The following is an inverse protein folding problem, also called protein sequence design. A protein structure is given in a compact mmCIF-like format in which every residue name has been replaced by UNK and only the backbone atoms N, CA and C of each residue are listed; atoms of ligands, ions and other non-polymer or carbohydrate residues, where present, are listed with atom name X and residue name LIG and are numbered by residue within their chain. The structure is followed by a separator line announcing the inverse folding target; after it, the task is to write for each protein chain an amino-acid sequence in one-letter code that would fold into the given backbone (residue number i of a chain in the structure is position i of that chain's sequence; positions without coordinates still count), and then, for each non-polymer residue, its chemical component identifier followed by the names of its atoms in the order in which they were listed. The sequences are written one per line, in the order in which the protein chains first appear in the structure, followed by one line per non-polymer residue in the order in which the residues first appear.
data_IF_247862655275
#
_entry.id   IF_247862655275
#
_cell.length_a   1.000
_cell.length_b   1.000
_cell.length_c   1.000
_cell.angle_alpha   90.00
_cell.angle_beta   90.00
_cell.angle_gamma   90.00
#
_symmetry.space_group_name_H-M   'P 1'
#
loop_
_entity.id
_entity.type
_entity.pdbx_description
1 polymer ?
#
# COMPACT_ATOMS: atom_id res chain seq x y z
N UNK A 1 -1.71 -9.15 18.38
CA UNK A 1 -0.74 -8.40 17.91
C UNK A 1 0.32 -9.05 17.63
N UNK A 2 0.72 -8.90 15.68
CA UNK A 2 2.04 -9.33 15.23
C UNK A 2 3.52 -8.28 15.31
N UNK A 3 3.90 -9.17 16.49
CA UNK A 3 5.26 -8.70 16.85
C UNK A 3 6.31 -8.86 15.63
N UNK A 4 7.25 -8.08 15.67
CA UNK A 4 8.02 -8.12 14.65
C UNK A 4 9.54 -7.32 15.40
N UNK A 5 9.96 -7.02 15.07
CA UNK A 5 11.78 -6.88 15.41
C UNK A 5 11.48 -5.47 15.41
N UNK A 6 11.31 -5.42 13.89
CA UNK A 6 11.42 -4.00 13.44
C UNK A 6 10.26 -2.80 14.48
N UNK A 7 8.99 -3.41 14.78
CA UNK A 7 7.98 -2.40 15.09
C UNK A 7 8.13 -2.17 16.67
N UNK A 8 8.73 -3.39 17.25
CA UNK A 8 9.40 -3.15 18.42
C UNK A 8 10.10 -2.09 18.60
N UNK A 9 11.38 -2.11 17.89
CA UNK A 9 12.58 -1.32 17.79
C UNK A 9 12.17 0.33 17.39
N UNK A 10 11.13 0.25 16.55
CA UNK A 10 10.02 1.84 16.35
C UNK A 10 10.01 2.10 17.82
N UNK A 11 8.97 1.63 18.24
CA UNK A 11 8.18 1.93 19.12
C UNK A 11 9.54 2.10 20.41
N UNK A 12 10.35 1.70 20.69
CA UNK A 12 11.70 2.20 21.66
C UNK A 12 11.97 3.28 21.28
N UNK A 13 12.26 3.41 19.83
CA UNK A 13 12.30 4.92 19.46
C UNK A 13 11.49 5.98 19.62
N UNK A 14 10.41 5.74 19.68
CA UNK A 14 9.37 6.35 19.43
C UNK A 14 9.20 6.89 21.06
N UNK A 15 9.27 5.89 21.71
CA UNK A 15 9.61 6.16 23.07
C UNK A 15 10.46 7.25 24.06
N UNK A 16 11.66 6.47 23.40
CA UNK A 16 13.17 7.85 23.92
C UNK A 16 13.02 9.33 23.90
N UNK A 17 11.92 9.32 22.04
CA UNK A 17 12.43 10.63 21.62
C UNK A 17 10.81 11.82 22.12
N UNK A 18 10.02 11.10 22.74
CA UNK A 18 8.47 11.34 22.93
C UNK A 18 7.95 11.85 21.83
N UNK A 19 8.29 11.20 20.57
CA UNK A 19 7.34 11.45 19.37
C UNK A 19 6.75 10.44 19.04
N UNK A 20 5.43 10.60 18.10
CA UNK A 20 4.96 9.74 18.00
C UNK A 20 5.34 9.71 15.91
N UNK A 21 5.94 8.58 16.06
CA UNK A 21 6.02 8.07 14.72
C UNK A 21 5.52 7.12 14.04
N UNK A 22 4.75 7.14 13.15
CA UNK A 22 4.11 6.63 12.53
C UNK A 22 4.85 6.10 11.33
N UNK A 23 3.87 4.65 10.61
CA UNK A 23 4.91 4.35 9.19
C UNK A 23 5.07 5.41 7.94
N UNK A 24 4.47 6.42 7.88
CA UNK A 24 4.47 7.73 6.79
C UNK A 24 4.60 8.68 7.91
N UNK A 25 5.80 8.91 9.08
CA UNK A 25 5.79 10.34 9.33
C UNK A 25 7.08 10.46 8.28
N UNK A 26 7.06 11.75 7.75
CA UNK A 26 8.36 11.93 6.96
C UNK A 26 9.76 11.74 7.80
N UNK A 27 11.03 11.37 7.24
CA UNK A 27 12.35 11.70 8.16
C UNK A 27 12.45 12.96 8.05
N UNK A 28 12.74 14.04 8.74
CA UNK A 28 13.47 15.06 8.61
C UNK A 28 14.83 14.79 8.31
N UNK A 29 15.55 13.95 7.93
CA UNK A 29 16.14 13.89 7.18
C UNK A 29 16.19 13.67 5.34
N UNK A 30 14.81 13.11 5.21
CA UNK A 30 14.08 13.16 3.94
C UNK A 30 13.59 14.28 3.20
N UNK A 31 13.32 15.25 4.07
CA UNK A 31 12.79 16.76 4.21
C UNK A 31 13.82 17.49 3.72
N UNK A 32 15.16 17.31 3.95
CA UNK A 32 16.32 17.53 3.60
C UNK A 32 17.32 17.86 2.61
N UNK A 33 16.67 16.19 1.87
CA UNK A 33 17.16 15.94 1.02
C UNK A 33 16.95 16.60 -1.05
N UNK A 34 15.49 16.58 -0.58
CA UNK A 34 15.12 17.88 -1.58
C UNK A 34 15.74 18.85 -1.60
N UNK A 35 16.16 19.92 -0.71
CA UNK A 35 16.92 20.69 -0.98
C UNK A 35 18.51 20.89 -1.65
N UNK A 36 19.35 19.57 -1.64
CA UNK A 36 20.71 19.57 -2.05
C UNK A 36 20.89 18.53 -3.75
N UNK A 37 19.58 18.66 -4.11
CA UNK A 37 19.26 17.71 -5.60
C UNK A 37 20.18 17.96 -6.85
N UNK A 38 21.21 19.30 -6.34
CA UNK A 38 22.39 19.96 -7.69
C UNK A 38 23.58 19.09 -7.38
N UNK A 39 23.81 17.96 -6.60
CA UNK A 39 25.57 17.48 -6.52
C UNK A 39 25.86 16.07 -6.59
N UNK A 40 25.99 15.57 -8.28
CA UNK A 40 25.99 14.56 -8.55
C UNK A 40 26.58 13.49 -7.42
N UNK A 41 26.21 11.97 -7.53
CA UNK A 41 26.71 11.03 -7.35
C UNK A 41 27.77 10.38 -7.50
N UNK A 42 28.50 9.45 -6.83
CA UNK A 42 29.90 9.22 -7.21
C UNK A 42 29.57 7.76 -7.07
N UNK A 43 30.29 6.96 -7.80
CA UNK A 43 30.17 5.55 -8.59
C UNK A 43 30.52 4.79 -7.26
N UNK A 44 29.17 3.45 -7.47
CA UNK A 44 29.03 2.37 -6.75
C UNK A 44 29.87 1.26 -6.76
N UNK A 45 30.74 0.98 -5.98
CA UNK A 45 31.76 -0.38 -5.97
C UNK A 45 31.09 -1.22 -4.59
N UNK A 46 30.58 -2.45 -5.51
CA UNK A 46 30.62 -3.52 -4.36
C UNK A 46 31.38 -4.30 -3.18
N UNK A 47 30.93 -5.00 -2.73
CA UNK A 47 31.23 -5.71 -1.34
C UNK A 47 30.44 -6.73 -0.47
N UNK A 48 30.43 -7.49 -0.67
CA UNK A 48 29.61 -9.38 0.19
C UNK A 48 30.55 -9.10 1.46
N UNK A 49 30.30 -9.36 2.77
CA UNK A 49 31.01 -9.83 3.78
C UNK A 49 31.09 -8.60 5.22
N UNK A 50 30.05 -8.14 5.78
CA UNK A 50 30.73 -8.30 7.30
C UNK A 50 29.12 -7.90 7.93
N UNK A 51 29.31 -9.27 8.42
CA UNK A 51 28.41 -9.41 9.73
C UNK A 51 29.29 -8.98 11.44
N UNK A 52 28.19 -8.36 11.92
CA UNK A 52 28.72 -8.18 13.25
C UNK A 52 30.05 -7.37 13.35
N UNK A 53 29.51 -6.29 13.71
CA UNK A 53 30.52 -4.79 14.57
C UNK A 53 30.46 -3.81 14.49
N UNK A 54 29.51 -3.04 15.39
CA UNK A 54 30.04 -1.37 15.42
C UNK A 54 29.15 -0.35 14.71
N UNK A 55 28.15 0.56 15.41
CA UNK A 55 27.96 1.76 15.58
C UNK A 55 27.52 2.34 13.75
N UNK A 56 26.46 2.96 13.85
CA UNK A 56 26.46 4.05 12.85
C UNK A 56 25.50 3.93 11.50
N UNK A 57 25.42 2.56 11.31
CA UNK A 57 24.58 2.15 9.81
C UNK A 57 23.05 3.05 10.13
N UNK A 58 22.55 3.77 9.08
CA UNK A 58 21.59 4.34 9.03
C UNK A 58 20.86 3.31 8.64
N UNK A 59 19.85 2.64 9.45
CA UNK A 59 18.65 1.36 9.07
C UNK A 59 18.06 2.40 7.95
N UNK A 60 18.13 2.17 6.95
CA UNK A 60 16.73 2.50 6.03
C UNK A 60 15.45 1.72 6.45
N UNK A 61 14.59 2.40 6.90
CA UNK A 61 13.71 2.30 7.59
C UNK A 61 13.06 1.50 6.62
N UNK A 62 12.95 0.24 6.53
CA UNK A 62 11.85 -0.46 5.42
C UNK A 62 10.46 -0.42 5.97
N UNK A 63 9.75 1.10 5.54
CA UNK A 63 7.87 0.74 5.85
C UNK A 63 7.56 -0.73 5.83
N UNK A 64 7.08 -1.55 6.18
CA UNK A 64 6.92 -2.33 6.33
C UNK A 64 5.15 -2.25 6.73
N UNK A 65 4.40 -2.31 5.77
CA UNK A 65 2.96 -1.80 5.70
C UNK A 65 2.09 -3.42 5.80
N UNK A 66 1.24 -3.79 6.56
CA UNK A 66 0.95 -5.05 7.43
C UNK A 66 -0.76 -5.14 6.68
N UNK A 67 -0.95 -4.53 5.66
CA UNK A 67 -2.29 -5.04 5.11
C UNK A 67 -2.38 -6.10 4.05
N UNK A 68 -3.18 -7.25 4.11
CA UNK A 68 -3.44 -8.32 3.15
C UNK A 68 -4.87 -8.63 2.62
N UNK A 69 -5.28 -8.62 1.41
CA UNK A 69 -6.24 -8.65 0.64
C UNK A 69 -6.64 -9.61 -0.34
N UNK A 70 -7.93 -9.66 -0.96
CA UNK A 70 -8.10 -11.03 -1.80
C UNK A 70 -9.06 -10.20 -2.66
N UNK A 71 -9.38 -10.44 -3.84
CA UNK A 71 -10.48 -10.75 -4.39
C UNK A 71 -11.16 -11.60 -5.58
N UNK A 72 -11.92 -11.89 -5.85
CA UNK A 72 -12.26 -13.01 -6.56
C UNK A 72 -13.34 -13.11 -7.67
N UNK A 73 -13.31 -13.42 -8.97
CA UNK A 73 -14.77 -13.56 -9.98
C UNK A 73 -15.20 -15.34 -10.45
N UNK A 74 -16.10 -15.19 -9.73
CA UNK A 74 -16.68 -16.50 -10.15
C UNK A 74 -16.64 -16.86 -11.98
N UNK A 75 -17.39 -18.21 -12.20
CA UNK A 75 -17.65 -18.68 -13.37
C UNK A 75 -19.02 -18.16 -13.89
N UNK A 76 -19.60 -17.82 -12.92
CA UNK A 76 -20.79 -16.74 -13.34
C UNK A 76 -21.02 -15.19 -13.31
N UNK A 77 -19.67 -14.73 -13.50
CA UNK A 77 -19.81 -13.15 -12.79
C UNK A 77 -19.58 -13.05 -11.25
N UNK A 78 -19.56 -13.40 -10.32
CA UNK A 78 -20.67 -13.34 -9.01
C UNK A 78 -18.55 -12.65 -8.23
N UNK A 79 -19.14 -11.55 -7.90
CA UNK A 79 -17.71 -10.92 -7.35
C UNK A 79 -17.65 -10.73 -6.01
N UNK A 80 -16.27 -11.17 -5.05
CA UNK A 80 -16.19 -11.17 -3.66
C UNK A 80 -14.71 -10.43 -3.72
N UNK A 81 -15.06 -9.53 -2.27
CA UNK A 81 -13.64 -8.59 -1.63
C UNK A 81 -13.36 -8.92 -0.45
N UNK A 82 -12.00 -8.94 -0.20
CA UNK A 82 -11.96 -9.28 1.40
C UNK A 82 -10.67 -8.54 1.60
N UNK A 83 -10.16 -7.42 2.43
CA UNK A 83 -9.51 -6.87 3.09
C UNK A 83 -8.71 -7.37 4.88
N UNK A 84 -7.67 -7.69 5.28
CA UNK A 84 -7.25 -7.35 6.48
C UNK A 84 -6.17 -6.78 6.97
N UNK A 85 -6.13 -6.49 7.87
CA UNK A 85 -5.13 -5.65 8.09
C UNK A 85 -4.59 -5.14 10.00
N UNK A 86 -3.31 -5.38 10.51
CA UNK A 86 -2.82 -4.74 11.76
C UNK A 86 -3.17 -3.58 12.16
N UNK A 87 -3.19 -2.28 11.04
CA UNK A 87 -3.13 -0.99 10.87
C UNK A 87 -1.66 -0.93 11.19
N UNK A 88 -1.40 0.52 11.10
CA UNK A 88 0.05 0.81 11.66
C UNK A 88 0.41 0.76 12.46
N UNK A 89 2.05 0.45 12.09
CA UNK A 89 2.71 1.01 13.59
C UNK A 89 2.50 1.83 14.10
N UNK A 90 2.27 1.77 15.48
CA UNK A 90 2.30 2.84 16.63
C UNK A 90 1.20 3.46 16.53
N UNK A 91 0.12 3.17 16.02
CA UNK A 91 -0.99 3.44 15.69
C UNK A 91 -1.87 4.41 17.10
N UNK A 92 -2.26 5.13 17.45
CA UNK A 92 -3.26 5.49 18.76
C UNK A 92 -4.43 3.91 19.04
N UNK A 93 -4.05 3.80 20.48
CA UNK A 93 -5.45 2.99 20.47
C UNK A 93 -6.72 3.28 19.91
N UNK A 94 -7.37 2.00 19.41
CA UNK A 94 -8.83 2.48 18.89
C UNK A 94 -8.82 3.03 17.69
N UNK A 95 -7.40 3.40 16.81
CA UNK A 95 -6.95 3.82 15.56
C UNK A 95 -7.99 2.92 14.58
N UNK A 96 -9.14 3.12 13.88
CA UNK A 96 -9.88 2.77 13.05
C UNK A 96 -9.31 3.16 11.52
N UNK A 97 -8.67 2.26 10.42
CA UNK A 97 -8.29 2.52 9.35
C UNK A 97 -9.60 1.99 8.29
N UNK A 98 -8.73 2.32 7.25
CA UNK A 98 -9.93 1.95 5.76
C UNK A 98 -10.66 0.54 5.55
N UNK A 99 -9.83 -0.42 6.21
CA UNK A 99 -9.94 -1.77 5.68
C UNK A 99 -11.15 -2.58 6.45
N UNK A 100 -11.47 -2.28 7.86
CA UNK A 100 -13.03 -2.25 7.89
C UNK A 100 -13.84 -1.90 7.11
N UNK A 101 -14.19 -0.53 6.47
CA UNK A 101 -15.19 0.51 5.93
C UNK A 101 -15.37 0.29 4.64
N UNK A 102 -16.66 -0.41 4.36
CA UNK A 102 -17.18 -0.92 3.17
C UNK A 102 -16.53 0.34 2.27
N UNK A 103 -16.53 0.25 1.35
CA UNK A 103 -15.95 1.18 0.15
C UNK A 103 -15.00 2.07 0.26
N UNK A 104 -14.18 1.65 1.24
CA UNK A 104 -12.70 2.44 1.57
C UNK A 104 -11.74 1.48 1.49
N UNK A 105 -11.30 0.50 2.24
CA UNK A 105 -10.29 -0.09 1.94
C UNK A 105 -10.69 -1.42 1.09
N UNK A 106 -12.00 -1.82 1.41
CA UNK A 106 -13.14 -2.97 0.59
C UNK A 106 -14.21 -2.97 -0.40
N UNK A 107 -14.09 -3.27 -1.23
CA UNK A 107 -16.01 -3.24 -1.74
C UNK A 107 -15.95 -4.24 -2.84
N UNK A 108 -17.23 -4.73 -3.15
CA UNK A 108 -17.53 -5.94 -4.10
C UNK A 108 -18.76 -4.86 -4.23
N UNK A 109 -19.20 -5.30 -5.74
CA UNK A 109 -20.44 -5.68 -6.55
C UNK A 109 -20.62 -6.18 -7.48
N UNK A 110 -21.30 -5.77 -8.15
CA UNK A 110 -22.16 -6.67 -9.79
C UNK A 110 -21.17 -5.92 -10.75
N UNK A 111 -20.16 -4.86 -10.67
CA UNK A 111 -19.53 -4.65 -11.23
C UNK A 111 -17.92 -4.89 -11.27
N UNK A 112 -17.63 -4.74 -10.25
CA UNK A 112 -16.15 -4.98 -9.82
C UNK A 112 -15.80 -5.31 -8.23
N UNK A 113 -14.80 -6.35 -7.80
CA UNK A 113 -14.07 -6.05 -6.54
C UNK A 113 -13.19 -5.57 -6.13
N UNK A 114 -12.85 -4.92 -5.08
CA UNK A 114 -11.86 -3.95 -4.91
C UNK A 114 -10.69 -4.60 -3.71
N UNK A 115 -9.87 -4.47 -3.41
CA UNK A 115 -9.63 -4.32 -2.09
C UNK A 115 -7.88 -3.68 -2.19
N UNK A 116 -8.05 -2.56 -1.42
CA UNK A 116 -6.52 -1.65 -0.97
C UNK A 116 -5.52 -1.31 -0.12
N UNK A 117 -4.78 -1.60 -0.05
CA UNK A 117 -3.43 -1.32 0.86
C UNK A 117 -2.60 -0.13 0.59
N UNK A 118 -2.88 0.58 1.74
CA UNK A 118 -2.16 1.79 1.87
C UNK A 118 -2.12 2.62 3.14
N UNK A 119 -1.66 4.23 2.77
CA UNK A 119 -2.51 5.38 4.17
C UNK A 119 -3.73 5.09 4.26
N UNK A 120 -4.66 4.69 5.07
CA UNK A 120 -5.81 4.03 5.62
C UNK A 120 -6.82 5.64 5.29
N UNK A 121 -6.61 6.76 5.86
CA UNK A 121 -7.20 7.77 6.07
C UNK A 121 -6.86 8.70 4.64
N UNK A 122 -6.24 8.67 3.83
CA UNK A 122 -6.37 9.23 2.74
C UNK A 122 -7.21 7.88 1.48
N UNK A 123 -7.14 6.39 1.89
CA UNK A 123 -7.99 5.94 1.50
C UNK A 123 -9.45 6.09 1.64
N UNK A 124 -9.93 6.80 2.79
CA UNK A 124 -11.11 7.54 3.57
C UNK A 124 -11.29 8.18 2.75
N UNK A 125 -10.36 9.29 2.40
CA UNK A 125 -10.71 10.58 1.98
C UNK A 125 -11.22 10.35 0.66
N UNK A 126 -10.32 9.46 0.25
CA UNK A 126 -10.53 9.23 -1.91
C UNK A 126 -11.95 8.44 -1.90
N UNK A 127 -12.46 7.68 -0.36
CA UNK A 127 -13.27 6.56 -1.12
C UNK A 127 -12.68 5.58 -2.08
N UNK A 128 -11.43 5.29 -1.46
CA UNK A 128 -10.68 4.53 -2.70
C UNK A 128 -11.25 3.20 -3.29
N UNK A 129 -12.00 2.46 -2.64
CA UNK A 129 -12.30 1.05 -3.14
C UNK A 129 -13.46 1.16 -4.25
N UNK A 130 -14.19 2.02 -3.82
CA UNK A 130 -15.73 2.43 -4.57
C UNK A 130 -15.80 3.41 -5.54
N UNK A 131 -14.58 4.30 -5.61
CA UNK A 131 -14.39 5.32 -6.34
C UNK A 131 -14.16 4.44 -7.98
N UNK A 132 -13.42 3.35 -7.79
CA UNK A 132 -13.53 2.52 -9.14
C UNK A 132 -14.37 2.17 -9.30
N UNK A 133 -15.76 1.25 -8.74
CA UNK A 133 -16.55 0.88 -9.31
C UNK A 133 -17.48 2.15 -9.97
N UNK A 134 -17.36 3.07 -8.87
CA UNK A 134 -18.16 4.77 -9.41
C UNK A 134 -17.62 4.95 -10.76
N UNK A 135 -16.66 5.10 -11.18
CA UNK A 135 -15.66 5.10 -12.10
C UNK A 135 -16.35 4.27 -13.68
N UNK A 136 -16.18 2.92 -13.09
CA UNK A 136 -16.96 2.16 -14.19
C UNK A 136 -18.14 2.26 -14.91
N UNK A 137 -19.27 2.58 -13.58
CA UNK A 137 -20.44 2.79 -13.84
C UNK A 137 -21.17 4.14 -14.27
N UNK A 138 -20.15 5.50 -13.70
CA UNK A 138 -20.88 6.44 -14.57
C UNK A 138 -19.64 7.23 -15.17
N UNK A 139 -18.92 7.24 -15.59
CA UNK A 139 -17.82 7.29 -16.81
C UNK A 139 -17.98 6.19 -17.51
N UNK A 140 -18.18 4.62 -17.19
CA UNK A 140 -18.43 4.12 -18.65
C UNK A 140 -16.54 3.32 -18.90
N UNK A 141 -15.86 3.77 -18.11
CA UNK A 141 -14.34 3.38 -17.90
C UNK A 141 -14.30 1.71 -18.03
N UNK A 142 -13.36 1.08 -18.31
CA UNK A 142 -12.98 -0.17 -17.88
C UNK A 142 -11.92 -0.34 -16.63
N UNK A 143 -11.95 -1.33 -16.63
CA UNK A 143 -11.03 -2.03 -15.00
C UNK A 143 -10.25 -1.49 -14.92
N UNK A 144 -9.20 -1.27 -15.78
CA UNK A 144 -7.62 -0.98 -15.70
C UNK A 144 -7.48 0.50 -15.82
N UNK A 145 -8.34 1.17 -16.41
CA UNK A 145 -8.66 2.59 -16.33
C UNK A 145 -9.00 3.30 -15.22
N UNK A 146 -10.54 2.69 -14.79
CA UNK A 146 -11.01 2.93 -13.65
C UNK A 146 -10.03 2.82 -12.55
N UNK A 147 -9.01 1.90 -12.55
CA UNK A 147 -8.37 1.18 -10.95
C UNK A 147 -6.92 2.51 -11.61
N UNK A 148 -6.34 2.65 -12.46
CA UNK A 148 -5.20 3.70 -12.93
C UNK A 148 -5.70 5.36 -12.23
N UNK A 149 -7.07 5.34 -12.92
CA UNK A 149 -7.25 6.77 -12.17
C UNK A 149 -7.64 7.38 -10.54
N UNK A 150 -8.36 6.15 -10.31
CA UNK A 150 -8.40 5.89 -8.78
C UNK A 150 -6.52 6.12 -8.10
N UNK A 151 -6.06 5.30 -7.96
CA UNK A 151 -4.84 6.04 -7.65
C UNK A 151 -4.27 6.99 -7.91
N UNK A 152 -3.82 7.83 -9.24
CA UNK A 152 -3.89 9.34 -9.69
C UNK A 152 -4.48 9.75 -8.85
N UNK A 153 -5.69 9.70 -8.58
CA UNK A 153 -6.77 10.90 -7.66
C UNK A 153 -5.81 10.48 -6.11
N UNK A 154 -5.56 9.47 -5.59
CA UNK A 154 -5.06 8.98 -4.30
C UNK A 154 -3.65 9.83 -4.30
N UNK A 155 -2.87 9.80 -5.51
CA UNK A 155 -1.41 10.55 -5.49
C UNK A 155 -2.18 12.26 -5.18
N UNK A 156 -2.79 12.46 -5.76
CA UNK A 156 -3.20 13.68 -6.12
C UNK A 156 -3.68 14.09 -4.86
N UNK A 157 -4.45 13.44 -3.63
CA UNK A 157 -4.65 13.90 -2.64
C UNK A 157 -3.17 13.55 -1.47
N UNK A 158 -1.79 13.30 -2.25
CA UNK A 158 -0.63 13.02 -1.31
C UNK A 158 -1.17 11.68 -0.49
N UNK A 159 -2.19 10.29 -0.96
CA UNK A 159 -1.89 8.98 -0.54
C UNK A 159 -1.01 8.54 -1.12
N UNK A 160 -0.45 7.44 -0.58
CA UNK A 160 0.42 6.54 -1.20
C UNK A 160 -0.39 4.96 -0.97
N UNK A 161 -0.02 4.34 -1.61
CA UNK A 161 -0.80 2.86 -1.90
C UNK A 161 -1.15 2.29 -2.48
N UNK A 162 -2.03 0.80 -2.69
CA UNK A 162 -2.44 0.18 -4.17
C UNK A 162 -3.43 -0.12 -3.92
N UNK A 163 -3.85 -0.94 -4.54
CA UNK A 163 -5.19 -1.72 -4.75
C UNK A 163 -5.18 -3.01 -6.06
N UNK A 164 -5.89 -4.09 -5.59
CA UNK A 164 -6.23 -5.12 -6.40
C UNK A 164 -7.48 -5.02 -6.75
N UNK A 165 -8.15 -5.41 -8.13
CA UNK A 165 -9.52 -5.45 -8.43
C UNK A 165 -9.61 -6.54 -9.52
N UNK A 166 -11.13 -6.87 -9.49
CA UNK A 166 -11.26 -7.86 -10.55
C UNK A 166 -12.95 -7.51 -10.87
N UNK A 167 -13.26 -7.24 -12.32
CA UNK A 167 -14.32 -7.39 -12.70
C UNK A 167 -15.30 -8.69 -13.17
N UNK A 168 -16.47 -8.45 -13.29
CA UNK A 168 -17.45 -9.71 -13.58
C UNK A 168 -17.27 -10.53 -14.79
N UNK A 169 -16.08 -9.72 -15.70
CA UNK A 169 -15.41 -10.13 -17.25
C UNK A 169 -14.61 -11.17 -16.59
N UNK A 170 -13.90 -10.84 -15.76
CA UNK A 170 -12.89 -11.66 -14.81
C UNK A 170 -11.38 -10.93 -15.62
N UNK A 171 -11.46 -9.59 -15.81
CA UNK A 171 -10.60 -8.75 -16.18
C UNK A 171 -9.48 -8.47 -14.97
N UNK A 172 -8.07 -8.33 -14.25
CA UNK A 172 -7.70 -8.33 -13.48
C UNK A 172 -6.95 -6.97 -13.45
N UNK A 173 -6.52 -5.90 -12.22
CA UNK A 173 -5.76 -4.70 -12.35
C UNK A 173 -5.27 -4.57 -10.96
N UNK A 174 -3.88 -4.07 -11.02
CA UNK A 174 -3.31 -3.97 -9.68
C UNK A 174 -2.26 -3.11 -9.58
N UNK A 175 -2.84 -2.15 -9.83
CA UNK A 175 -2.44 -0.40 -10.13
C UNK A 175 -1.52 -0.46 -8.50
N UNK A 176 -0.89 0.57 -8.38
CA UNK A 176 0.08 1.21 -7.13
C UNK A 176 1.07 2.90 -7.41
N UNK A 177 0.74 3.38 -6.25
CA UNK A 177 1.56 4.64 -6.64
C UNK A 177 2.78 4.36 -5.46
N UNK A 178 3.12 3.36 -4.64
CA UNK A 178 4.08 3.16 -3.90
C UNK A 178 5.52 2.71 -4.51
N UNK A 179 6.85 2.01 -4.16
CA UNK A 179 7.65 1.86 -4.37
C UNK A 179 7.75 0.27 -4.77
N UNK A 180 6.64 -0.20 -4.06
CA UNK A 180 6.12 -1.81 -4.62
C UNK A 180 5.07 -2.12 -3.61
N UNK A 181 4.55 -3.28 -4.28
CA UNK A 181 3.19 -4.00 -3.71
C UNK A 181 3.42 -5.43 -3.98
N UNK A 182 3.55 -5.94 -2.79
CA UNK A 182 3.60 -7.17 -2.29
C UNK A 182 2.07 -7.92 -3.05
N UNK A 183 1.89 -8.68 -4.48
CA UNK A 183 0.69 -8.80 -5.21
C UNK A 183 0.99 -10.14 -5.88
N UNK A 184 -0.26 -11.15 -6.76
CA UNK A 184 -0.05 -11.98 -6.74
C UNK A 184 -1.85 -12.40 -7.65
N UNK A 185 -1.68 -12.82 -8.82
CA UNK A 185 -3.14 -13.26 -9.32
C UNK A 185 -2.83 -14.63 -10.28
N UNK A 186 -4.07 -14.81 -10.47
CA UNK A 186 -4.08 -16.45 -11.29
C UNK A 186 -5.34 -16.42 -11.97
N UNK A 187 -5.77 -16.78 -13.71
CA UNK A 187 -6.44 -16.84 -14.37
C UNK A 187 -6.80 -18.19 -15.10
N UNK A 188 -6.50 -18.91 -14.69
CA UNK A 188 -6.31 -20.63 -15.51
C UNK A 188 -4.72 -20.57 -15.72
N UNK A 189 -4.43 -21.66 -15.61
CA UNK A 189 -2.48 -21.78 -15.73
C UNK A 189 -1.90 -21.19 -14.27
N UNK A 190 -0.85 -21.01 -14.41
CA UNK A 190 0.37 -20.83 -13.48
C UNK A 190 0.14 -19.70 -12.70
N UNK A 191 0.70 -19.28 -11.49
CA UNK A 191 0.19 -18.40 -10.94
C UNK A 191 1.34 -17.00 -11.23
N UNK A 192 0.91 -15.90 -11.18
CA UNK A 192 2.03 -14.80 -11.50
C UNK A 192 1.99 -14.18 -9.90
N UNK A 193 3.12 -13.74 -9.75
CA UNK A 193 4.04 -12.95 -8.47
C UNK A 193 4.64 -11.91 -8.87
N UNK A 194 4.47 -10.95 -8.32
CA UNK A 194 4.97 -9.60 -8.48
C UNK A 194 5.54 -8.85 -7.28
N UNK A 195 6.41 -7.59 -7.13
CA UNK A 195 6.65 -7.09 -6.12
C UNK A 195 6.70 -5.60 -6.56
N UNK A 196 7.93 -5.44 -7.52
CA UNK A 196 8.29 -3.82 -7.94
C UNK A 196 7.14 -4.00 -9.07
N UNK A 197 7.46 -2.63 -10.23
CA UNK A 197 7.25 -2.40 -11.38
C UNK A 197 8.58 -2.58 -12.46
#
# INVERSE_FOLDING_TARGET
YFFTEHRWLQLEHARSDGVVELDHTPDESELLEDADAEKGSPPYEGGVDAALGGRGGSFAKKKSLGTVGAVACDSKGRLAAATSTGGMTNKKFGRVGDTPLVGLGTYADDVCAVSGTGHGEFFMLGVTAYDVSARMKYKNLNLANAASETIDHLTAIHGEGGLIAVDSQGNISLPFNCEGMYRGYITGGDPTVEIYR
#
